data_IF_085837559948
#
_entry.id   IF_085837559948
#
_cell.length_a   1.000
_cell.length_b   1.000
_cell.length_c   1.000
_cell.angle_alpha   90.00
_cell.angle_beta   90.00
_cell.angle_gamma   90.00
#
_symmetry.space_group_name_H-M   'P 1'
#
loop_
_entity.id
_entity.type
_entity.pdbx_description
1 polymer ?
#
# COMPACT_ATOMS: atom_id res chain seq x y z
N UNK A 1 -11.17 16.06 38.42
CA UNK A 1 -10.42 15.25 37.68
C UNK A 1 -10.91 15.09 36.02
N UNK A 2 -9.87 15.33 34.91
CA UNK A 2 -9.93 15.58 33.76
C UNK A 2 -10.05 14.42 33.36
N UNK A 3 -11.37 13.78 32.52
CA UNK A 3 -11.77 12.38 32.22
C UNK A 3 -10.72 12.41 31.10
N UNK A 4 -9.52 11.01 31.18
CA UNK A 4 -8.57 10.79 30.25
C UNK A 4 -9.14 9.82 29.21
N UNK A 5 -10.47 9.28 29.31
CA UNK A 5 -11.18 8.53 28.34
C UNK A 5 -12.44 8.74 28.19
N UNK A 6 -12.97 9.04 27.11
CA UNK A 6 -14.13 9.21 26.55
C UNK A 6 -14.65 8.12 25.76
N UNK A 7 -16.29 8.01 26.08
CA UNK A 7 -16.89 7.04 24.97
C UNK A 7 -17.85 7.54 24.46
N UNK A 8 -18.16 7.86 23.18
CA UNK A 8 -19.03 8.09 21.89
C UNK A 8 -19.34 6.91 21.32
N UNK A 9 -20.90 6.97 21.53
CA UNK A 9 -21.60 5.93 20.30
C UNK A 9 -21.41 6.59 18.55
N UNK A 10 -21.52 5.70 17.66
CA UNK A 10 -21.34 6.08 16.37
C UNK A 10 -22.41 4.83 15.44
N UNK A 11 -22.20 5.30 14.09
CA UNK A 11 -23.49 5.02 13.51
C UNK A 11 -23.13 2.93 13.01
N UNK A 12 -22.04 2.70 13.01
CA UNK A 12 -21.01 1.72 13.26
C UNK A 12 -20.98 0.83 14.54
N UNK A 13 -21.07 1.43 15.61
CA UNK A 13 -20.60 0.79 17.24
C UNK A 13 -19.99 2.47 18.30
N UNK A 14 -18.96 1.62 18.75
CA UNK A 14 -18.48 2.59 19.73
C UNK A 14 -17.10 2.89 19.46
N UNK A 15 -16.65 4.64 19.82
CA UNK A 15 -15.48 5.12 19.63
C UNK A 15 -14.96 5.64 20.89
N UNK A 16 -13.92 4.82 21.50
CA UNK A 16 -12.95 5.56 22.54
C UNK A 16 -11.91 6.37 22.17
N UNK A 17 -11.95 7.82 22.98
CA UNK A 17 -11.10 8.82 22.75
C UNK A 17 -10.28 8.78 24.10
N UNK A 18 -9.07 8.45 24.05
CA UNK A 18 -8.06 8.50 24.80
C UNK A 18 -6.99 10.05 24.69
N UNK A 19 -7.25 10.53 25.81
CA UNK A 19 -6.08 11.61 26.20
C UNK A 19 -4.38 11.69 26.13
N UNK A 20 -3.83 11.98 25.12
CA UNK A 20 -2.82 11.74 24.48
C UNK A 20 -1.58 12.30 25.92
N UNK A 21 -1.83 12.87 26.77
CA UNK A 21 -1.04 13.44 27.60
C UNK A 21 -1.21 12.68 28.99
N UNK A 22 -2.40 11.50 29.23
CA UNK A 22 -2.05 10.55 30.37
C UNK A 22 -1.25 9.44 30.58
N UNK A 23 -1.11 8.54 31.13
CA UNK A 23 -0.57 7.57 31.83
C UNK A 23 -0.91 6.23 31.31
N UNK A 24 -0.60 5.47 30.66
CA UNK A 24 -1.20 4.14 30.26
C UNK A 24 -1.68 3.28 31.33
N UNK A 25 -1.57 3.34 32.86
CA UNK A 25 -2.14 2.92 33.76
C UNK A 25 -3.43 3.41 33.52
N UNK A 26 -3.53 4.84 33.79
CA UNK A 26 -4.74 5.52 34.15
C UNK A 26 -5.82 5.74 32.84
N UNK A 27 -4.98 5.21 31.92
CA UNK A 27 -5.74 5.34 30.86
C UNK A 27 -6.73 4.08 30.65
N UNK A 28 -6.27 2.59 31.01
CA UNK A 28 -6.36 1.23 31.11
C UNK A 28 -7.45 1.13 32.45
N UNK A 29 -7.03 2.07 33.51
CA UNK A 29 -7.69 2.04 34.63
C UNK A 29 -9.30 2.72 34.78
N UNK A 30 -8.97 4.16 33.91
CA UNK A 30 -10.39 4.74 33.48
C UNK A 30 -11.68 4.01 32.47
N UNK A 31 -10.47 3.25 31.65
CA UNK A 31 -11.08 2.36 30.18
C UNK A 31 -12.09 1.29 31.16
N UNK A 32 -11.54 0.52 32.32
CA UNK A 32 -12.46 -0.65 32.98
C UNK A 32 -13.91 0.17 33.55
N UNK A 33 -13.57 1.04 34.15
CA UNK A 33 -14.59 2.03 34.68
C UNK A 33 -15.93 2.46 33.84
N UNK A 34 -15.15 2.61 32.48
CA UNK A 34 -16.47 3.27 31.41
C UNK A 34 -16.80 2.10 30.94
N UNK A 35 -16.02 0.51 30.80
CA UNK A 35 -16.43 -0.51 29.76
C UNK A 35 -17.30 -1.39 30.75
N UNK A 36 -17.10 -1.42 31.65
CA UNK A 36 -17.95 -3.02 33.00
C UNK A 36 -19.62 -2.74 32.81
N UNK A 37 -20.04 -1.43 33.13
CA UNK A 37 -21.66 -0.96 32.99
C UNK A 37 -22.10 -1.63 31.40
N UNK A 38 -20.97 -1.64 30.38
CA UNK A 38 -21.81 -1.85 29.07
C UNK A 38 -21.70 -3.84 28.97
N UNK A 39 -21.41 -4.23 30.22
CA UNK A 39 -21.64 -5.74 30.27
C UNK A 39 -22.95 -5.94 30.16
N UNK A 40 -23.82 -5.32 31.03
CA UNK A 40 -25.51 -5.66 31.55
C UNK A 40 -26.43 -5.29 30.04
N UNK A 41 -25.51 -4.17 29.61
CA UNK A 41 -27.08 -3.73 28.13
C UNK A 41 -26.74 -4.64 26.96
N UNK A 42 -25.78 -5.30 27.17
CA UNK A 42 -25.51 -6.38 25.63
C UNK A 42 -26.23 -7.80 25.89
N UNK A 43 -27.50 -7.47 25.37
CA UNK A 43 -28.21 -9.09 25.46
C UNK A 43 -28.49 -9.00 23.76
N UNK A 44 -27.14 -8.46 22.84
CA UNK A 44 -27.04 -8.82 21.41
C UNK A 44 -26.40 -10.09 20.78
N UNK A 45 -27.18 -10.29 20.17
CA UNK A 45 -26.37 -11.76 19.51
C UNK A 45 -24.99 -11.27 18.92
N UNK A 46 -24.52 -10.21 18.66
CA UNK A 46 -23.40 -10.08 17.91
C UNK A 46 -22.49 -8.61 18.55
N UNK A 47 -21.09 -9.25 19.04
CA UNK A 47 -20.38 -8.27 19.89
C UNK A 47 -20.09 -6.90 19.04
N UNK A 48 -20.72 -5.43 19.42
CA UNK A 48 -20.44 -4.27 19.16
C UNK A 48 -19.01 -4.05 18.59
N UNK A 49 -18.49 -3.38 17.66
CA UNK A 49 -17.11 -3.04 17.37
C UNK A 49 -16.81 -1.81 17.93
N UNK A 50 -15.57 -1.87 18.28
CA UNK A 50 -15.12 -0.27 18.94
C UNK A 50 -13.36 -0.22 18.85
N UNK A 51 -13.57 0.95 18.07
CA UNK A 51 -12.59 1.50 17.65
C UNK A 51 -11.68 2.63 18.57
N UNK A 52 -10.50 2.48 19.45
CA UNK A 52 -9.62 3.31 20.44
C UNK A 52 -8.86 4.32 19.47
N UNK A 53 -9.13 5.72 19.72
CA UNK A 53 -8.45 6.25 18.84
C UNK A 53 -7.47 7.44 20.31
N UNK A 54 -6.20 7.29 19.98
CA UNK A 54 -4.46 7.36 20.71
C UNK A 54 -4.40 8.80 20.66
N UNK A 55 -4.97 9.74 19.71
CA UNK A 55 -4.06 11.02 19.33
C UNK A 55 -2.66 10.83 19.52
N UNK A 56 -1.71 11.58 19.26
CA UNK A 56 -0.86 12.00 19.05
C UNK A 56 0.44 11.03 19.79
N UNK A 57 -0.60 9.92 20.85
CA UNK A 57 0.29 8.69 21.28
C UNK A 57 0.37 7.24 21.11
N UNK A 58 1.22 6.82 20.56
CA UNK A 58 1.33 6.00 19.95
C UNK A 58 1.77 4.49 21.17
N UNK A 59 0.32 3.28 21.07
CA UNK A 59 0.68 2.39 21.85
C UNK A 59 1.88 1.42 21.26
N UNK A 60 2.53 0.66 22.14
CA UNK A 60 3.37 -0.64 21.94
C UNK A 60 2.37 -1.52 21.81
N UNK A 61 2.99 -2.62 21.01
CA UNK A 61 2.21 -4.10 20.78
C UNK A 61 1.95 -4.47 22.04
N UNK A 62 2.65 -4.22 23.12
CA UNK A 62 2.55 -4.88 24.49
C UNK A 62 1.04 -3.97 25.10
N UNK A 63 1.08 -2.78 24.87
CA UNK A 63 0.01 -1.68 25.31
C UNK A 63 -1.16 -1.98 24.69
N UNK A 64 -0.99 -2.55 23.13
CA UNK A 64 -2.33 -2.74 22.54
C UNK A 64 -2.86 -4.04 22.88
N UNK A 65 -2.10 -5.44 23.39
CA UNK A 65 -2.83 -6.20 23.34
C UNK A 65 -3.23 -5.98 25.12
N UNK A 66 -2.53 -5.52 26.25
CA UNK A 66 -2.92 -5.45 27.20
C UNK A 66 -4.34 -4.59 27.22
N UNK A 67 -4.24 -3.71 26.19
CA UNK A 67 -5.77 -2.89 26.09
C UNK A 67 -6.59 -3.76 25.63
N UNK A 68 -6.14 -4.34 24.26
CA UNK A 68 -7.51 -5.42 23.74
C UNK A 68 -7.94 -6.73 25.15
N UNK A 69 -7.27 -7.00 25.87
CA UNK A 69 -7.52 -8.12 26.34
C UNK A 69 -8.29 -7.12 27.73
N UNK A 70 -8.32 -6.37 27.91
CA UNK A 70 -8.87 -5.63 29.01
C UNK A 70 -10.34 -5.28 28.60
N UNK A 71 -10.21 -4.71 27.07
CA UNK A 71 -11.98 -4.38 26.35
C UNK A 71 -12.64 -5.96 26.37
N UNK A 72 -12.16 -7.27 25.72
CA UNK A 72 -12.65 -8.16 25.53
C UNK A 72 -12.83 -8.73 26.38
N UNK A 73 -12.57 -8.62 27.81
CA UNK A 73 -12.33 -9.95 28.99
C UNK A 73 -13.53 -9.06 29.72
N UNK A 74 -13.85 -7.97 29.95
CA UNK A 74 -14.24 -7.05 31.00
C UNK A 74 -15.69 -6.86 30.06
N UNK A 75 -15.95 -6.59 28.52
CA UNK A 75 -17.42 -6.42 27.89
C UNK A 75 -17.50 -7.15 27.01
N UNK A 76 -18.84 -7.15 26.30
CA UNK A 76 -19.07 -7.77 24.55
C UNK A 76 -18.38 -6.72 23.48
N UNK A 77 -17.54 -6.07 23.33
CA UNK A 77 -17.07 -5.40 22.51
C UNK A 77 -16.13 -6.37 22.07
N UNK A 78 -15.87 -6.04 20.45
CA UNK A 78 -14.63 -6.09 19.63
C UNK A 78 -13.70 -4.93 19.30
N UNK A 79 -12.49 -5.06 19.85
CA UNK A 79 -11.75 -3.85 19.60
C UNK A 79 -11.45 -4.19 17.96
N UNK A 80 -12.11 -3.17 17.17
CA UNK A 80 -11.41 -3.30 15.69
C UNK A 80 -9.97 -2.59 15.20
N UNK A 81 -10.05 -1.76 15.71
CA UNK A 81 -8.86 -1.07 15.18
C UNK A 81 -8.14 -0.44 16.64
N UNK A 82 -6.98 0.08 16.55
CA UNK A 82 -6.65 1.09 17.60
C UNK A 82 -5.59 2.47 16.65
N UNK A 83 -6.27 3.43 16.97
CA UNK A 83 -5.69 4.34 15.63
C UNK A 83 -5.08 5.36 16.28
N UNK A 84 -3.44 6.21 16.14
CA UNK A 84 -3.24 6.96 16.22
C UNK A 84 -2.45 7.98 14.84
N UNK A 85 -2.56 9.15 15.45
CA UNK A 85 -2.40 10.22 14.44
C UNK A 85 -0.60 10.55 13.90
N UNK A 86 -0.06 9.35 15.00
CA UNK A 86 1.84 9.58 14.83
C UNK A 86 2.22 8.64 14.36
N UNK A 87 3.10 8.31 13.37
CA UNK A 87 3.92 6.53 13.40
C UNK A 87 5.50 6.77 14.22
N UNK A 88 5.83 5.84 13.94
CA UNK A 88 7.43 5.79 14.44
C UNK A 88 8.12 6.09 13.05
N UNK A 89 9.31 6.65 13.34
CA UNK A 89 9.81 7.50 11.94
C UNK A 89 10.27 6.14 10.99
N UNK A 90 10.91 4.87 11.01
CA UNK A 90 11.05 3.68 10.32
C UNK A 90 10.10 3.54 9.82
N UNK A 91 8.66 3.13 10.20
CA UNK A 91 7.43 3.29 9.86
C UNK A 91 7.12 4.07 8.58
N UNK A 92 7.43 5.25 9.06
CA UNK A 92 7.09 6.79 8.13
C UNK A 92 8.27 6.81 7.26
N UNK A 93 9.43 6.25 7.24
CA UNK A 93 10.11 6.19 5.87
C UNK A 93 9.96 5.19 5.39
N UNK A 94 9.56 3.47 5.71
CA UNK A 94 9.25 2.19 5.10
C UNK A 94 8.29 2.65 4.19
N UNK A 95 6.87 3.43 4.55
CA UNK A 95 6.05 3.92 4.23
C UNK A 95 6.54 4.96 2.63
N UNK A 96 6.88 5.67 3.00
CA UNK A 96 7.27 6.65 1.92
C UNK A 96 8.27 6.33 0.73
N UNK A 97 9.16 4.86 1.15
CA UNK A 97 9.88 4.48 -0.45
C UNK A 97 8.81 3.54 -0.82
N UNK A 98 7.73 2.62 -0.33
CA UNK A 98 7.10 1.98 -0.72
C UNK A 98 5.72 2.70 -1.79
N UNK A 99 6.05 4.19 -1.39
CA UNK A 99 5.12 4.87 -2.06
C UNK A 99 5.58 5.82 -3.28
N UNK A 100 6.90 5.99 -2.80
CA UNK A 100 7.81 6.86 -3.56
C UNK A 100 8.55 6.47 -4.92
N UNK A 101 8.29 7.18 -5.98
CA UNK A 101 8.61 7.55 -7.31
C UNK A 101 9.96 7.70 -7.35
N UNK A 102 10.86 6.32 -7.75
CA UNK A 102 12.42 6.60 -7.76
C UNK A 102 12.62 7.26 -9.25
N UNK A 103 13.01 8.36 -9.75
CA UNK A 103 13.53 8.62 -10.54
C UNK A 103 15.23 8.22 -10.83
N UNK A 104 15.59 7.47 -12.22
CA UNK A 104 16.61 6.74 -12.35
C UNK A 104 17.31 7.37 -14.20
N UNK A 105 18.22 7.91 -14.00
CA UNK A 105 18.80 8.00 -15.42
C UNK A 105 19.82 7.97 -15.67
N UNK A 106 19.76 6.33 -16.66
CA UNK A 106 20.56 5.49 -17.06
C UNK A 106 20.95 4.60 -17.71
N UNK A 107 21.19 4.24 -18.45
CA UNK A 107 21.11 2.91 -19.64
C UNK A 107 21.60 1.66 -18.77
N UNK A 108 20.45 0.39 -18.98
CA UNK A 108 20.77 -0.90 -17.85
C UNK A 108 21.14 -1.59 -18.74
N UNK A 109 22.83 -2.43 -18.78
CA UNK A 109 23.59 -2.96 -19.68
C UNK A 109 23.06 -4.63 -19.44
N UNK A 110 23.97 -5.38 -20.08
CA UNK A 110 24.05 -6.49 -19.73
C UNK A 110 24.17 -6.91 -18.51
N UNK A 111 23.95 -7.97 -17.91
CA UNK A 111 24.35 -8.27 -16.47
C UNK A 111 23.68 -7.18 -15.47
N UNK A 112 23.57 -6.00 -16.00
CA UNK A 112 23.23 -4.91 -14.46
C UNK A 112 21.79 -5.47 -13.93
N UNK A 113 21.76 -4.67 -12.65
CA UNK A 113 20.09 -4.64 -12.22
C UNK A 113 19.83 -3.43 -11.60
N UNK A 114 18.52 -2.92 -11.63
CA UNK A 114 18.42 -1.65 -11.11
C UNK A 114 16.91 -2.28 -10.41
N UNK A 115 17.26 -2.21 -8.79
CA UNK A 115 16.25 -2.55 -7.81
C UNK A 115 16.07 -1.43 -7.02
N UNK A 116 14.66 -0.98 -6.88
CA UNK A 116 14.22 0.37 -6.13
C UNK A 116 12.75 -0.29 -5.37
N UNK A 117 12.73 -0.04 -4.45
CA UNK A 117 11.35 0.19 -3.26
C UNK A 117 10.55 1.38 -3.92
N UNK A 118 9.14 0.93 -4.43
CA UNK A 118 8.27 1.86 -5.14
C UNK A 118 7.86 1.84 -6.22
N UNK A 119 7.66 2.60 -6.38
CA UNK A 119 7.64 2.79 -8.16
C UNK A 119 9.01 3.34 -9.18
N UNK A 120 9.49 3.02 -10.28
CA UNK A 120 10.47 3.36 -10.98
C UNK A 120 10.18 3.97 -12.25
N UNK A 121 10.91 4.98 -12.18
CA UNK A 121 10.89 6.09 -13.84
C UNK A 121 12.50 5.98 -13.94
N UNK A 122 12.27 5.07 -15.06
CA UNK A 122 13.96 5.26 -15.80
C UNK A 122 13.59 6.02 -17.09
N UNK A 123 14.65 7.25 -17.19
CA UNK A 123 15.17 7.85 -18.50
C UNK A 123 16.17 6.92 -19.01
N UNK A 124 15.83 6.31 -19.84
CA UNK A 124 16.82 5.56 -20.22
C UNK A 124 16.79 4.42 -21.14
N UNK A 125 17.22 3.52 -21.67
CA UNK A 125 16.78 2.17 -22.22
C UNK A 125 17.16 1.00 -21.49
N UNK A 126 16.90 -0.28 -21.63
CA UNK A 126 16.86 -1.71 -21.07
C UNK A 126 17.67 -2.49 -21.99
N UNK A 127 19.04 -2.67 -22.00
CA UNK A 127 19.82 -3.72 -23.35
C UNK A 127 19.08 -5.25 -23.08
N UNK A 128 19.74 -5.81 -23.66
CA UNK A 128 19.58 -7.42 -23.61
C UNK A 128 20.47 -8.14 -22.43
N UNK A 129 19.46 -8.81 -21.36
CA UNK A 129 20.54 -9.16 -19.93
C UNK A 129 20.42 -8.39 -19.37
N UNK A 130 20.22 -6.99 -19.30
CA UNK A 130 19.59 -5.88 -18.33
C UNK A 130 18.49 -6.00 -17.74
N UNK A 131 18.59 -5.86 -16.11
CA UNK A 131 17.36 -5.94 -15.75
C UNK A 131 16.79 -4.58 -14.79
N UNK A 132 15.18 -4.20 -14.68
CA UNK A 132 15.06 -3.14 -13.91
C UNK A 132 14.01 -4.01 -12.75
N UNK A 133 14.07 -4.17 -11.82
CA UNK A 133 13.12 -4.50 -10.79
C UNK A 133 12.10 -3.20 -9.98
N UNK A 134 11.31 -3.25 -9.42
CA UNK A 134 10.44 -2.06 -8.98
C UNK A 134 9.41 -2.82 -7.73
N UNK A 135 9.56 -2.67 -6.62
CA UNK A 135 8.18 -3.23 -5.80
C UNK A 135 6.44 -2.83 -6.12
N UNK A 136 6.70 -1.84 -7.17
CA UNK A 136 5.65 -0.61 -7.60
C UNK A 136 5.59 -1.03 -9.12
N UNK A 137 5.07 -0.20 -9.61
CA UNK A 137 5.48 -0.30 -11.25
C UNK A 137 6.87 0.35 -11.92
N UNK A 138 6.57 0.37 -13.26
CA UNK A 138 7.44 0.25 -13.85
C UNK A 138 7.25 1.08 -15.09
N UNK A 139 8.30 2.41 -14.97
CA UNK A 139 8.00 3.57 -16.15
C UNK A 139 9.60 3.99 -17.20
N UNK A 140 9.40 3.23 -18.06
CA UNK A 140 10.85 3.52 -19.11
C UNK A 140 10.66 4.48 -20.06
N UNK A 141 11.19 5.52 -20.02
CA UNK A 141 11.06 6.39 -21.15
C UNK A 141 12.45 6.11 -21.88
N UNK A 142 12.36 4.92 -22.84
CA UNK A 142 13.05 4.37 -23.66
C UNK A 142 12.77 3.21 -24.47
N UNK A 143 13.72 2.15 -24.74
CA UNK A 143 13.17 1.03 -25.04
C UNK A 143 13.52 -0.20 -24.06
N UNK A 144 12.90 -0.58 -23.76
CA UNK A 144 12.89 -1.93 -23.24
C UNK A 144 12.94 -3.15 -23.94
N UNK A 145 14.13 -3.59 -23.74
CA UNK A 145 15.21 -5.12 -24.70
C UNK A 145 15.29 -6.24 -23.88
N UNK A 146 15.75 -5.92 -22.32
CA UNK A 146 16.48 -6.63 -21.58
C UNK A 146 14.47 -7.57 -20.77
N UNK A 147 14.83 -7.47 -19.50
CA UNK A 147 13.73 -7.74 -18.53
C UNK A 147 13.75 -6.44 -17.24
N UNK A 148 12.02 -6.50 -17.35
CA UNK A 148 11.57 -5.85 -16.21
C UNK A 148 10.49 -6.28 -15.55
N UNK A 149 10.66 -6.37 -14.50
CA UNK A 149 10.15 -6.86 -13.04
C UNK A 149 9.44 -5.87 -12.31
N UNK A 150 8.03 -5.43 -12.59
CA UNK A 150 6.80 -4.93 -11.75
C UNK A 150 6.53 -5.23 -10.07
N UNK A 151 5.88 -5.00 -9.60
CA UNK A 151 5.14 -5.77 -8.40
C UNK A 151 5.45 -6.51 -7.46
N UNK A 152 7.37 -6.46 -7.97
CA UNK A 152 7.80 -7.70 -7.38
C UNK A 152 7.91 -8.26 -6.00
N UNK A 153 7.17 -7.29 -5.02
CA UNK A 153 6.76 -7.62 -3.50
C UNK A 153 4.93 -7.87 -3.18
N UNK A 154 4.54 -8.39 -4.63
CA UNK A 154 2.71 -8.79 -4.36
C UNK A 154 2.12 -7.86 -5.06
N UNK A 155 2.19 -6.85 -5.81
CA UNK A 155 1.46 -5.02 -6.04
C UNK A 155 0.67 -5.90 -7.43
N UNK A 156 0.19 -6.88 -7.53
CA UNK A 156 -0.89 -7.37 -8.97
C UNK A 156 -1.43 -6.41 -9.21
N UNK A 157 -1.43 -4.78 -9.29
CA UNK A 157 -2.18 -3.85 -9.91
C UNK A 157 -0.95 -3.23 -10.59
N UNK A 158 0.71 -3.93 -9.90
CA UNK A 158 1.84 -2.53 -10.86
C UNK A 158 1.44 -2.95 -12.21
N UNK A 159 2.39 -1.89 -13.01
CA UNK A 159 2.20 -1.97 -14.80
C UNK A 159 3.39 -1.44 -15.33
N UNK A 160 4.14 -2.03 -16.18
CA UNK A 160 5.34 -2.10 -17.23
C UNK A 160 4.77 -0.93 -18.39
N UNK A 161 5.25 0.12 -18.35
CA UNK A 161 5.05 1.22 -19.75
C UNK A 161 6.25 1.19 -19.84
N UNK A 162 6.76 0.96 -21.33
CA UNK A 162 7.18 0.82 -21.88
C UNK A 162 7.35 1.23 -23.48
N UNK A 163 8.91 1.38 -24.28
CA UNK A 163 8.62 0.63 -25.29
C UNK A 163 9.44 -0.62 -25.81
N UNK A 164 8.60 -1.29 -26.22
CA UNK A 164 8.66 -2.90 -25.89
C UNK A 164 9.49 -3.15 -27.36
N UNK A 165 10.50 -3.81 -26.84
CA UNK A 165 11.18 -4.68 -28.38
C UNK A 165 10.69 -6.36 -28.12
N UNK A 166 10.74 -6.72 -29.18
CA UNK A 166 10.63 -8.31 -29.31
C UNK A 166 11.01 -8.98 -28.97
N UNK A 167 10.85 -9.80 -28.24
CA UNK A 167 11.97 -11.03 -26.74
C UNK A 167 11.85 -10.02 -25.74
N UNK A 168 11.78 -9.10 -25.42
CA UNK A 168 11.62 -8.04 -24.03
C UNK A 168 10.72 -9.23 -23.05
N UNK A 169 11.49 -8.87 -21.98
CA UNK A 169 10.30 -9.58 -20.68
C UNK A 169 9.92 -8.83 -19.82
N UNK A 170 8.53 -9.05 -19.53
CA UNK A 170 7.94 -8.70 -18.38
C UNK A 170 7.49 -9.15 -17.84
N UNK A 171 7.60 -9.28 -16.58
CA UNK A 171 7.18 -9.78 -15.18
C UNK A 171 6.09 -8.52 -13.98
N UNK A 172 4.99 -9.46 -13.82
CA UNK A 172 4.49 -8.53 -12.87
C UNK A 172 4.15 -9.52 -11.50
N UNK A 173 4.44 -9.14 -10.91
CA UNK A 173 4.30 -10.61 -9.56
C UNK A 173 5.13 -11.78 -9.68
N UNK A 174 4.60 -12.79 -9.93
CA UNK A 174 5.13 -14.03 -10.61
C UNK A 174 4.69 -14.36 -11.81
N UNK A 175 3.90 -13.41 -12.78
CA UNK A 175 3.55 -13.81 -13.83
C UNK A 175 4.41 -13.42 -14.83
N UNK A 176 4.58 -14.01 -16.04
CA UNK A 176 6.10 -13.56 -16.77
C UNK A 176 5.28 -13.73 -18.30
N UNK A 177 5.27 -12.50 -19.53
CA UNK A 177 5.19 -11.92 -20.43
C UNK A 177 6.80 -11.72 -21.59
N UNK A 178 6.54 -12.74 -22.62
CA UNK A 178 7.43 -12.51 -23.35
C UNK A 178 6.72 -11.86 -24.51
N UNK A 179 7.81 -10.85 -24.91
CA UNK A 179 6.70 -9.74 -26.15
C UNK A 179 6.93 -9.96 -27.08
N UNK A 180 6.00 -10.38 -28.06
CA UNK A 180 5.86 -11.05 -29.14
C UNK A 180 5.80 -10.32 -30.63
N UNK A 181 6.24 -10.79 -32.28
CA UNK A 181 5.99 -9.79 -32.70
C UNK A 181 4.29 -9.53 -33.09
N UNK A 182 3.43 -10.59 -32.48
CA UNK A 182 2.23 -10.02 -32.64
C UNK A 182 1.27 -8.87 -32.02
N UNK A 183 2.15 -8.74 -30.45
CA UNK A 183 1.94 -7.68 -29.72
C UNK A 183 1.90 -6.35 -30.43
N UNK A 184 2.89 -6.58 -30.96
CA UNK A 184 4.10 -5.21 -31.52
C UNK A 184 2.89 -4.64 -33.21
N UNK A 185 2.39 -5.28 -33.53
CA UNK A 185 1.27 -5.49 -34.81
C UNK A 185 0.32 -4.87 -34.41
N UNK A 186 -0.22 -5.64 -33.33
CA UNK A 186 -1.65 -5.49 -33.06
C UNK A 186 -2.18 -3.67 -32.46
N UNK A 187 -1.40 -3.24 -31.72
CA UNK A 187 -1.19 -1.83 -30.96
C UNK A 187 -1.61 -0.67 -32.37
N UNK A 188 -0.89 -1.42 -33.69
CA UNK A 188 -1.50 -0.45 -34.60
C UNK A 188 -1.30 1.08 -34.33
N UNK A 189 -0.43 1.66 -33.70
CA UNK A 189 -0.02 2.84 -33.16
C UNK A 189 1.04 3.49 -33.74
N UNK A 190 1.22 4.76 -34.38
CA UNK A 190 2.15 5.34 -34.78
C UNK A 190 2.96 5.65 -33.39
N UNK A 191 2.72 5.51 -31.86
CA UNK A 191 3.31 5.19 -30.46
C UNK A 191 3.85 4.11 -30.42
N UNK A 192 4.98 3.95 -30.24
CA UNK A 192 6.22 2.65 -29.80
C UNK A 192 5.91 2.46 -28.00
N UNK A 193 5.05 3.16 -27.31
CA UNK A 193 4.73 3.44 -25.76
C UNK A 193 3.20 1.86 -25.66
N UNK A 194 3.63 1.40 -25.10
CA UNK A 194 2.78 0.42 -24.59
C UNK A 194 2.88 -0.38 -22.84
N UNK A 195 1.53 -0.62 -22.76
CA UNK A 195 1.31 -1.03 -21.21
C UNK A 195 0.87 -2.26 -21.00
N UNK A 196 1.84 -3.36 -20.22
CA UNK A 196 1.69 -4.06 -19.62
C UNK A 196 1.09 -4.24 -18.50
N UNK A 197 -0.30 -5.06 -18.56
CA UNK A 197 -0.81 -4.81 -17.00
C UNK A 197 -0.80 -6.37 -16.89
N UNK A 198 -1.52 -6.94 -15.41
CA UNK A 198 -2.35 -7.81 -15.49
C UNK A 198 -3.75 -7.74 -14.98
N UNK A 199 -4.72 -8.56 -15.90
CA UNK A 199 -6.13 -8.49 -16.00
C UNK A 199 -6.67 -9.19 -15.00
N UNK A 200 -8.08 -9.52 -14.76
CA UNK A 200 -8.51 -10.13 -13.76
C UNK A 200 -8.52 -11.46 -13.54
N UNK A 201 -8.28 -12.40 -15.28
CA UNK A 201 -7.78 -13.99 -15.02
C UNK A 201 -6.43 -13.80 -14.48
N UNK A 202 -5.73 -12.87 -14.30
CA UNK A 202 -3.85 -12.97 -13.86
C UNK A 202 -3.57 -13.60 -15.02
N UNK A 203 -3.86 -13.02 -16.49
CA UNK A 203 -3.07 -12.94 -17.84
C UNK A 203 -2.06 -11.84 -18.22
N UNK A 204 -1.05 -11.96 -18.26
CA UNK A 204 -1.10 -10.19 -18.66
C UNK A 204 -0.82 -10.05 -20.09
N UNK A 205 -1.49 -9.04 -20.37
CA UNK A 205 -1.94 -8.14 -21.24
C UNK A 205 -1.23 -6.81 -21.66
N UNK A 206 -1.05 -6.95 -23.28
CA UNK A 206 -0.72 -5.59 -24.01
C UNK A 206 -1.61 -4.70 -24.29
N UNK A 207 -2.04 -3.48 -23.71
CA UNK A 207 -2.65 -2.34 -24.42
C UNK A 207 -1.56 -1.47 -25.40
N UNK A 208 -2.72 -0.27 -25.85
CA UNK A 208 -1.76 1.01 -25.93
C UNK A 208 -2.08 1.62 -24.97
N UNK A 209 -1.23 3.28 -25.01
CA UNK A 209 -1.07 3.82 -23.79
C UNK A 209 -2.26 4.98 -23.34
N UNK A 210 -3.24 5.11 -24.44
CA UNK A 210 -4.38 5.29 -24.19
C UNK A 210 -5.00 4.61 -23.25
N UNK A 211 -4.87 3.89 -23.07
CA UNK A 211 -5.90 2.93 -22.05
C UNK A 211 -5.46 2.51 -20.91
N UNK A 212 -4.54 3.45 -20.77
CA UNK A 212 -3.58 3.48 -18.95
C UNK A 212 -4.59 4.05 -17.91
N UNK A 213 -5.71 5.17 -18.33
CA UNK A 213 -6.47 6.03 -17.49
C UNK A 213 -7.28 5.07 -16.96
N UNK A 214 -8.15 4.25 -17.94
CA UNK A 214 -9.42 3.02 -17.48
C UNK A 214 -8.84 1.66 -16.79
N UNK A 215 -7.43 1.20 -16.98
CA UNK A 215 -7.13 0.27 -16.81
C UNK A 215 -6.26 0.51 -15.41
N UNK A 216 -5.61 1.76 -15.05
CA UNK A 216 -5.20 1.85 -13.65
C UNK A 216 -5.24 3.32 -13.18
N UNK A 217 -6.77 3.55 -13.08
CA UNK A 217 -7.21 5.14 -12.71
C UNK A 217 -6.48 6.06 -11.58
N UNK A 218 -6.06 4.97 -10.57
CA UNK A 218 -5.06 5.27 -9.41
C UNK A 218 -3.64 5.97 -9.89
N UNK A 219 -3.20 5.57 -10.75
CA UNK A 219 -1.87 6.04 -11.42
C UNK A 219 -2.17 7.90 -11.72
N UNK A 220 -3.32 8.06 -12.10
CA UNK A 220 -3.59 9.99 -12.31
C UNK A 220 -4.00 10.71 -11.05
N UNK A 221 -3.67 9.88 -9.66
CA UNK A 221 -3.64 11.02 -8.28
C UNK A 221 -2.41 10.35 -7.34
N UNK A 222 -1.60 9.23 -7.96
CA UNK A 222 -0.18 9.55 -7.13
C UNK A 222 0.12 10.41 -7.04
N UNK A 223 0.13 11.55 -6.14
CA UNK A 223 0.82 12.73 -5.82
C UNK A 223 2.19 11.99 -4.77
N UNK A 224 3.33 11.94 -5.57
CA UNK A 224 4.33 10.88 -4.86
C UNK A 224 4.94 12.48 -3.55
N UNK A 225 5.21 11.60 -2.94
CA UNK A 225 5.97 12.49 -1.76
C UNK A 225 4.84 12.04 -0.22
N UNK A 226 5.24 12.66 0.67
CA UNK A 226 4.61 12.86 2.11
C UNK A 226 4.78 14.24 1.90
N UNK A 227 3.74 14.78 2.35
CA UNK A 227 2.99 16.20 2.41
C UNK A 227 3.97 16.82 3.78
N UNK A 228 4.49 17.37 2.86
CA UNK A 228 5.90 17.97 3.86
C UNK A 228 5.02 19.35 4.19
N UNK A 229 4.78 19.18 5.69
CA UNK A 229 4.13 20.62 5.75
C UNK A 229 2.83 21.24 5.58
#
# INVERSE_FOLDING_TARGET
MQKVVTLKGTKDGFQLLVDQAAAFQTVLDEMSKLIEPLKKEAAADKPLELTIKTGNKLFTDREKSETIALIEDKSNLKVKNIESEVVTIDRALKWHNEVSTKLQVSTVRSGQMIKVEGDLVLVGSVHPGGTVKATGSIFILGDLRGTAHAGSEGKEESVVVANFSYNAQVRIVDHVHVIEQADIVASGSASKVEVVYLDDLHILRVSPLSDIKNLRPELGYVTGGLING
#
